data_IF_148514542519
#
_entry.id   IF_148514542519
#
_cell.length_a   1.000
_cell.length_b   1.000
_cell.length_c   1.000
_cell.angle_alpha   90.00
_cell.angle_beta   90.00
_cell.angle_gamma   90.00
#
_symmetry.space_group_name_H-M   'P 1'
#
loop_
_entity.id
_entity.type
_entity.pdbx_description
1 polymer ?
#
# COMPACT_ATOMS: atom_id res chain seq x y z
N UNK A 1 27.25 12.74 -1.10
CA UNK A 1 26.59 11.96 -0.92
C UNK A 1 26.32 11.54 -1.92
N UNK A 2 26.50 10.26 -2.15
CA UNK A 2 26.10 9.07 -3.12
C UNK A 2 25.05 8.07 -3.64
N UNK A 3 24.47 8.92 -4.24
CA UNK A 3 22.48 8.43 -4.77
C UNK A 3 23.12 6.82 -5.21
N UNK A 4 22.20 5.75 -4.64
CA UNK A 4 22.97 4.95 -5.53
C UNK A 4 21.38 4.34 -6.45
N UNK A 5 20.82 4.94 -7.41
CA UNK A 5 19.44 4.42 -7.76
C UNK A 5 19.06 3.02 -7.63
N UNK A 6 17.97 2.49 -7.54
CA UNK A 6 18.17 1.56 -7.98
C UNK A 6 18.41 0.23 -7.24
N UNK A 7 19.26 0.38 -6.10
CA UNK A 7 19.97 -0.96 -5.29
C UNK A 7 19.32 -0.80 -4.35
N UNK A 8 18.43 -0.48 -3.51
CA UNK A 8 17.23 -0.65 -2.62
C UNK A 8 16.07 -1.26 -2.86
N UNK A 9 15.45 -1.42 -4.35
CA UNK A 9 14.16 -1.43 -4.79
C UNK A 9 13.85 -2.85 -3.87
N UNK A 10 14.75 -3.97 -3.74
CA UNK A 10 14.00 -5.64 -3.34
C UNK A 10 13.95 -4.72 -1.75
N UNK A 11 14.98 -4.24 -1.03
CA UNK A 11 14.51 -3.88 0.38
C UNK A 11 12.99 -3.22 0.48
N UNK A 12 12.92 -2.32 0.18
CA UNK A 12 11.74 -1.47 -0.01
C UNK A 12 10.53 -2.08 -0.21
N UNK A 13 10.39 -3.11 -1.24
CA UNK A 13 9.60 -4.59 -1.62
C UNK A 13 9.39 -5.46 -0.42
N UNK A 14 10.09 -5.81 0.26
CA UNK A 14 9.93 -6.77 1.42
C UNK A 14 9.20 -5.90 2.55
N UNK A 15 9.84 -4.59 2.45
CA UNK A 15 9.12 -3.73 4.00
C UNK A 15 7.80 -3.43 3.17
N UNK A 16 7.36 -2.95 1.88
CA UNK A 16 5.98 -2.95 2.06
C UNK A 16 5.14 -4.15 2.37
N UNK A 17 5.73 -5.38 1.52
CA UNK A 17 5.05 -6.99 1.97
C UNK A 17 4.46 -7.07 3.82
N UNK A 18 5.96 -6.64 4.45
CA UNK A 18 6.01 -6.67 5.86
C UNK A 18 4.77 -5.72 6.54
N UNK A 19 4.44 -4.65 6.16
CA UNK A 19 3.80 -3.65 6.37
C UNK A 19 2.01 -4.28 6.20
N UNK A 20 1.95 -4.87 4.82
CA UNK A 20 0.56 -5.97 4.64
C UNK A 20 0.55 -6.46 5.50
N UNK A 21 1.37 -7.12 6.21
CA UNK A 21 1.29 -8.72 6.77
C UNK A 21 0.90 -7.98 8.01
N UNK A 22 1.89 -7.05 8.57
CA UNK A 22 1.27 -6.38 10.16
C UNK A 22 -0.29 -5.71 9.94
N UNK A 23 -0.23 -5.14 9.15
CA UNK A 23 -1.92 -4.40 9.14
C UNK A 23 -3.20 -5.91 8.96
N UNK A 24 -2.81 -6.57 8.14
CA UNK A 24 -3.51 -8.27 8.12
C UNK A 24 -3.37 -8.72 9.49
N UNK A 25 -2.72 -8.91 9.88
CA UNK A 25 -2.62 -9.66 10.92
C UNK A 25 -2.21 -8.74 12.74
N UNK A 26 -2.30 -7.95 12.48
CA UNK A 26 -2.35 -7.08 13.62
C UNK A 26 -0.59 -7.33 14.74
N UNK A 27 0.24 -7.91 14.08
CA UNK A 27 1.68 -8.33 14.73
C UNK A 27 1.99 -6.96 15.62
N UNK A 28 1.80 -5.72 15.29
CA UNK A 28 2.65 -4.54 15.78
C UNK A 28 1.88 -4.26 17.37
N UNK A 29 0.07 -4.38 17.13
CA UNK A 29 -0.64 -4.13 18.30
C UNK A 29 -0.51 -5.20 18.86
N UNK A 30 -0.99 -6.34 18.58
CA UNK A 30 -0.65 -7.49 19.47
C UNK A 30 0.79 -7.97 20.56
N UNK A 31 2.08 -7.58 19.75
CA UNK A 31 3.37 -7.57 20.29
C UNK A 31 3.42 -6.22 21.13
N UNK A 32 3.01 -5.14 21.17
CA UNK A 32 2.97 -4.11 21.81
C UNK A 32 2.42 -4.66 22.97
N UNK A 33 0.94 -4.88 22.98
CA UNK A 33 0.05 -5.38 23.95
C UNK A 33 1.01 -6.56 25.17
N UNK A 34 1.39 -7.44 24.68
CA UNK A 34 1.64 -8.32 25.17
C UNK A 34 2.68 -8.17 26.05
N UNK A 35 3.93 -7.16 25.07
CA UNK A 35 5.15 -6.57 25.97
C UNK A 35 5.17 -5.52 26.92
N UNK A 36 4.41 -4.56 26.69
CA UNK A 36 4.11 -3.34 27.26
C UNK A 36 2.79 -3.91 28.57
N UNK A 37 1.43 -4.52 28.67
CA UNK A 37 0.34 -4.68 29.32
C UNK A 37 0.17 -6.14 29.81
N UNK A 38 1.34 -6.88 29.57
CA UNK A 38 1.28 -8.27 29.77
C UNK A 38 -0.20 -9.00 29.36
N UNK A 39 -1.07 -8.38 28.64
CA UNK A 39 -2.31 -8.89 28.00
C UNK A 39 -1.95 -10.25 27.48
N UNK A 40 -2.32 -11.23 27.16
CA UNK A 40 -2.50 -12.17 26.44
C UNK A 40 -4.19 -12.79 25.49
N UNK A 41 -4.49 -11.91 24.85
CA UNK A 41 -5.82 -12.40 24.25
C UNK A 41 -6.04 -12.99 22.65
N UNK A 42 -5.89 -14.04 22.17
CA UNK A 42 -5.50 -14.55 21.03
C UNK A 42 -6.65 -14.40 19.98
N UNK A 43 -7.94 -14.10 20.51
CA UNK A 43 -9.07 -13.66 19.57
C UNK A 43 -9.25 -12.32 19.37
N UNK A 44 -8.36 -11.12 20.27
CA UNK A 44 -8.85 -9.76 20.17
C UNK A 44 -8.33 -9.67 18.71
N UNK A 45 -7.13 -10.22 18.23
CA UNK A 45 -6.34 -9.86 16.98
C UNK A 45 -6.42 -10.56 15.99
N UNK A 46 -8.03 -11.24 15.87
CA UNK A 46 -8.34 -12.24 14.57
C UNK A 46 -8.31 -11.22 13.58
N UNK A 47 -7.21 -11.53 12.36
CA UNK A 47 -6.65 -11.22 11.45
C UNK A 47 -7.32 -11.75 10.29
N UNK A 48 -6.73 -11.43 8.55
CA UNK A 48 -6.80 -12.38 7.31
C UNK A 48 -5.74 -12.39 7.02
N UNK A 49 -5.72 -13.76 5.71
CA UNK A 49 -4.95 -14.07 4.89
C UNK A 49 -4.84 -12.89 3.84
N UNK A 50 -3.26 -13.05 3.49
CA UNK A 50 -3.17 -11.90 2.19
C UNK A 50 -4.60 -12.57 0.46
N UNK A 51 -4.44 -13.72 0.49
CA UNK A 51 -4.31 -14.15 -0.14
C UNK A 51 -6.18 -14.29 -1.04
N UNK A 52 -6.25 -14.54 -1.87
CA UNK A 52 -7.53 -14.23 -2.63
C UNK A 52 -8.00 -12.34 -2.39
N UNK A 53 -7.09 -11.59 -2.12
CA UNK A 53 -7.36 -10.30 -2.06
C UNK A 53 -6.97 -9.70 -3.24
N UNK A 54 -7.01 -8.27 -3.49
CA UNK A 54 -6.31 -7.75 -4.58
C UNK A 54 -5.91 -6.26 -4.09
N UNK A 55 -4.65 -6.47 -4.34
CA UNK A 55 -3.30 -5.24 -5.07
C UNK A 55 -3.50 -4.63 -5.60
N UNK A 56 -4.43 -3.26 -5.24
CA UNK A 56 -3.99 -1.87 -6.27
C UNK A 56 -2.79 -1.42 -6.13
N UNK A 57 -1.53 -1.34 -6.89
CA UNK A 57 -0.29 -0.35 -6.97
C UNK A 57 -0.30 0.85 -7.86
N UNK A 58 0.21 1.63 -7.38
CA UNK A 58 0.34 3.30 -7.75
C UNK A 58 1.63 3.44 -8.71
N UNK A 59 2.21 2.94 -9.78
CA UNK A 59 3.36 3.36 -10.29
C UNK A 59 3.92 1.65 -10.41
N UNK A 60 4.58 1.22 -11.36
CA UNK A 60 4.65 0.01 -11.63
C UNK A 60 6.10 0.04 -12.15
N UNK A 61 7.05 1.12 -11.61
CA UNK A 61 8.75 0.82 -11.76
C UNK A 61 9.29 -0.05 -10.94
N UNK A 62 10.25 -0.31 -10.81
CA UNK A 62 11.30 -1.24 -10.30
C UNK A 62 10.36 -1.42 -8.92
N UNK A 63 10.27 -0.78 -7.92
CA UNK A 63 9.64 -1.36 -6.81
C UNK A 63 8.82 -1.71 -7.09
N UNK A 64 7.76 -1.10 -7.51
CA UNK A 64 6.13 -1.68 -8.22
C UNK A 64 6.12 -2.94 -8.43
N UNK A 65 6.65 -3.04 -9.30
CA UNK A 65 6.84 -4.96 -10.57
C UNK A 65 7.68 -5.58 -9.27
N UNK A 66 8.55 -4.96 -8.34
CA UNK A 66 8.88 -6.48 -7.66
C UNK A 66 8.00 -6.63 -6.32
N UNK A 67 6.68 -5.73 -5.57
CA UNK A 67 5.81 -5.82 -4.58
C UNK A 67 4.80 -6.67 -5.39
N UNK A 68 4.83 -6.39 -6.86
CA UNK A 68 3.37 -7.03 -8.02
C UNK A 68 4.21 -8.27 -7.42
N UNK A 69 5.44 -9.09 -7.71
CA UNK A 69 5.61 -10.20 -7.79
C UNK A 69 5.82 -11.15 -6.28
N UNK A 70 6.31 -10.62 -5.25
CA UNK A 70 5.87 -10.83 -4.44
C UNK A 70 4.47 -11.15 -3.83
N UNK A 71 3.70 -10.04 -4.04
CA UNK A 71 2.10 -9.97 -3.61
C UNK A 71 1.09 -11.53 -4.45
N UNK A 72 1.57 -12.27 -5.49
CA UNK A 72 1.56 -12.87 -6.42
C UNK A 72 1.94 -14.30 -6.05
N UNK A 73 3.08 -14.05 -4.97
CA UNK A 73 3.53 -15.45 -4.13
C UNK A 73 2.54 -15.32 -3.07
N UNK A 74 1.77 -14.71 -2.78
CA UNK A 74 1.09 -14.44 -1.18
C UNK A 74 -0.73 -15.22 -2.10
N UNK A 75 -0.85 -15.21 -3.26
CA UNK A 75 -1.74 -15.73 -4.16
C UNK A 75 -2.85 -14.44 -4.00
N UNK A 76 -2.22 -13.43 -4.29
CA UNK A 76 -3.34 -11.89 -4.19
C UNK A 76 -3.12 -11.61 -5.98
N UNK A 77 -4.46 -11.47 -6.23
CA UNK A 77 -4.58 -10.32 -7.18
C UNK A 77 -4.34 -9.48 -7.35
N UNK A 78 -3.39 -8.83 -8.79
CA UNK A 78 -2.50 -7.69 -8.55
C UNK A 78 -3.02 -6.97 -9.61
N UNK A 79 -3.20 -5.62 -9.65
CA UNK A 79 -3.79 -4.46 -10.64
C UNK A 79 -3.01 -3.38 -10.33
N UNK A 80 -2.44 -2.51 -11.34
CA UNK A 80 -1.91 -1.29 -11.44
C UNK A 80 -2.36 -0.20 -12.27
N UNK A 81 -2.32 1.26 -11.57
CA UNK A 81 -2.04 2.04 -12.55
C UNK A 81 -0.61 2.94 -13.13
N UNK A 82 -0.37 3.00 -13.79
CA UNK A 82 0.73 3.53 -14.13
C UNK A 82 0.56 4.68 -15.46
N UNK A 83 0.34 5.37 -15.94
CA UNK A 83 0.05 5.96 -17.39
C UNK A 83 1.16 6.24 -18.23
N UNK A 84 3.11 5.33 -17.48
CA UNK A 84 3.67 5.32 -18.22
C UNK A 84 4.08 4.15 -18.72
N UNK A 85 3.41 3.28 -18.41
CA UNK A 85 3.52 1.50 -18.92
C UNK A 85 2.30 1.15 -19.21
N UNK A 86 2.65 0.39 -20.27
CA UNK A 86 1.44 -0.04 -21.22
C UNK A 86 0.87 -1.53 -20.77
N UNK A 87 -0.26 -1.75 -21.24
CA UNK A 87 -0.72 -3.02 -20.36
C UNK A 87 0.12 -3.98 -20.87
N UNK A 88 0.29 -4.55 -22.60
CA UNK A 88 1.37 -5.53 -22.64
C UNK A 88 2.52 -5.94 -21.42
N UNK A 89 3.01 -5.03 -21.28
CA UNK A 89 4.24 -5.06 -20.12
C UNK A 89 3.10 -5.37 -18.88
N UNK A 90 2.71 -4.35 -18.56
CA UNK A 90 2.28 -5.09 -17.63
C UNK A 90 1.35 -6.39 -17.46
N UNK A 91 0.95 -7.13 -18.43
CA UNK A 91 0.24 -8.31 -18.67
C UNK A 91 1.84 -9.55 -18.64
N UNK A 92 3.02 -8.92 -19.07
CA UNK A 92 3.67 -9.68 -19.36
C UNK A 92 4.35 -10.25 -17.70
N UNK A 93 3.82 -9.25 -16.74
CA UNK A 93 4.35 -9.31 -15.26
C UNK A 93 3.10 -9.93 -14.42
N UNK A 94 1.63 -10.70 -14.97
CA UNK A 94 1.14 -11.22 -14.26
C UNK A 94 -0.13 -9.72 -13.71
N UNK A 95 0.63 -8.58 -14.27
CA UNK A 95 -0.19 -7.56 -13.60
C UNK A 95 -1.32 -7.18 -14.50
N UNK A 96 -2.95 -6.75 -13.80
CA UNK A 96 -4.06 -6.19 -15.04
C UNK A 96 -3.81 -4.67 -14.72
N UNK A 97 -3.83 -4.11 -15.85
CA UNK A 97 -3.52 -2.75 -16.38
C UNK A 97 -5.08 -1.91 -15.75
N UNK A 98 -5.15 -0.70 -15.23
CA UNK A 98 -6.13 -0.04 -15.13
C UNK A 98 -5.42 1.81 -15.35
N UNK A 99 -6.74 2.15 -16.13
CA UNK A 99 -6.38 3.24 -17.07
C UNK A 99 -6.94 4.52 -15.88
N UNK A 100 -7.73 4.58 -14.93
CA UNK A 100 -8.59 5.15 -13.81
C UNK A 100 -8.00 5.22 -12.21
N UNK A 101 -7.57 5.68 -11.66
CA UNK A 101 -6.87 5.65 -10.30
C UNK A 101 -8.02 5.39 -9.34
N UNK A 102 -9.54 5.88 -9.37
CA UNK A 102 -10.51 6.28 -8.81
C UNK A 102 -11.32 4.31 -9.19
N UNK A 103 -11.11 4.01 -10.62
CA UNK A 103 -11.05 2.50 -10.63
C UNK A 103 -10.16 1.19 -9.71
N UNK A 104 -8.91 1.78 -10.17
CA UNK A 104 -8.04 1.03 -9.09
C UNK A 104 -8.44 0.93 -7.67
N UNK A 105 -8.99 2.48 -6.98
CA UNK A 105 -9.07 2.21 -5.59
C UNK A 105 -10.34 1.27 -5.38
N UNK A 106 -11.63 2.08 -5.98
CA UNK A 106 -12.67 0.85 -6.06
C UNK A 106 -12.13 -0.58 -6.16
N UNK A 107 -11.65 -1.08 -6.54
CA UNK A 107 -11.86 -2.41 -6.43
C UNK A 107 -10.41 -3.26 -5.71
N UNK A 108 -9.98 -2.16 -5.48
CA UNK A 108 -8.43 -2.58 -4.17
C UNK A 108 -9.24 -3.24 -2.84
N UNK A 109 -8.57 -3.95 -2.53
CA UNK A 109 -8.39 -4.36 -0.73
C UNK A 109 -7.47 -3.28 -0.12
N UNK A 110 -5.90 -3.41 -0.61
CA UNK A 110 -4.69 -2.98 -0.65
C UNK A 110 -4.31 -1.92 -1.68
N UNK A 111 -3.78 -0.72 -1.45
CA UNK A 111 -3.07 0.32 -2.46
C UNK A 111 -2.03 0.20 -1.82
N UNK A 112 -0.94 0.39 -2.60
CA UNK A 112 0.08 0.59 -2.12
C UNK A 112 1.00 1.78 -3.44
N UNK A 113 1.50 2.48 -3.01
CA UNK A 113 2.25 3.49 -3.76
C UNK A 113 3.18 3.22 -3.94
N UNK A 114 3.90 3.53 -5.17
CA UNK A 114 5.54 3.52 -5.34
C UNK A 114 5.60 4.66 -6.40
N UNK A 115 5.29 5.95 -6.49
CA UNK A 115 5.22 6.37 -7.10
C UNK A 115 6.58 7.80 -6.50
N UNK A 116 7.13 8.70 -7.20
CA UNK A 116 8.26 9.63 -7.08
C UNK A 116 7.32 10.58 -6.94
N UNK A 117 7.62 11.83 -5.75
CA UNK A 117 6.56 12.97 -5.65
C UNK A 117 7.48 14.13 -6.63
N UNK A 118 6.17 14.22 -7.10
CA UNK A 118 6.40 15.55 -8.05
C UNK A 118 4.79 16.35 -8.25
N UNK A 119 4.58 17.22 -8.95
CA UNK A 119 3.72 18.20 -8.95
C UNK A 119 2.27 17.13 -9.42
N UNK A 120 2.54 16.35 -10.07
CA UNK A 120 1.44 15.48 -10.98
C UNK A 120 1.20 14.19 -9.84
N UNK A 121 1.83 14.02 -8.67
CA UNK A 121 1.94 12.89 -7.86
C UNK A 121 1.57 13.43 -6.46
N UNK A 122 1.60 14.77 -6.16
CA UNK A 122 1.79 15.38 -5.07
C UNK A 122 0.34 15.14 -4.39
N UNK A 123 -0.51 14.68 -3.53
CA UNK A 123 -1.90 14.46 -3.01
C UNK A 123 -2.56 13.05 -4.34
N UNK A 124 -1.70 12.45 -4.87
CA UNK A 124 -2.59 11.57 -6.09
C UNK A 124 -3.44 10.49 -5.27
N UNK A 125 -3.01 10.21 -3.97
CA UNK A 125 -4.50 9.59 -2.76
C UNK A 125 -5.15 10.81 -2.33
N UNK A 126 -6.01 11.27 -2.50
CA UNK A 126 -6.23 12.62 -1.94
C UNK A 126 -7.77 12.13 -1.39
N UNK A 127 -8.80 12.94 -0.91
CA UNK A 127 -10.16 12.44 -0.52
C UNK A 127 -11.27 11.87 -1.85
N UNK A 128 -11.02 12.31 -3.14
CA UNK A 128 -11.64 11.77 -4.05
C UNK A 128 -11.26 9.77 -3.94
N UNK A 129 -10.23 9.83 -4.06
CA UNK A 129 -9.26 8.40 -3.86
C UNK A 129 -9.91 7.34 -2.87
N UNK A 130 -9.75 8.18 -1.39
CA UNK A 130 -10.59 7.58 -0.43
C UNK A 130 -12.20 7.62 -0.10
N UNK A 131 -12.57 7.93 -1.27
CA UNK A 131 -14.17 8.30 -1.47
C UNK A 131 -14.36 6.58 -2.15
N UNK A 132 -13.55 6.55 -3.34
CA UNK A 132 -14.01 5.75 -4.46
C UNK A 132 -13.19 4.25 -3.27
N UNK A 133 -12.61 4.05 -2.57
CA UNK A 133 -12.14 2.88 -2.18
C UNK A 133 -13.42 1.91 -1.30
N UNK A 134 -13.30 0.56 -1.16
CA UNK A 134 -14.12 -0.09 -0.55
C UNK A 134 -13.89 0.14 1.18
N UNK A 135 -14.92 0.09 1.58
CA UNK A 135 -14.99 0.05 3.39
C UNK A 135 -14.22 -1.09 4.07
N UNK A 136 -13.13 -0.47 4.65
CA UNK A 136 -11.96 -1.47 4.84
C UNK A 136 -10.43 -1.71 4.28
N UNK A 137 -10.79 -1.04 3.18
CA UNK A 137 -9.24 -0.81 2.30
C UNK A 137 -8.14 -0.46 3.09
N UNK A 138 -6.98 -0.84 2.76
CA UNK A 138 -5.75 -0.69 3.44
C UNK A 138 -4.83 -0.05 2.34
N UNK A 139 -3.95 1.21 2.76
CA UNK A 139 -2.70 1.67 2.46
C UNK A 139 -1.80 1.86 2.86
N UNK A 140 -0.50 1.47 1.77
CA UNK A 140 0.74 1.48 2.40
C UNK A 140 1.72 2.37 1.49
N UNK A 141 1.97 3.35 2.28
CA UNK A 141 3.46 4.52 1.64
C UNK A 141 4.59 3.57 2.22
N UNK A 142 5.48 4.16 1.26
CA UNK A 142 6.78 3.21 1.47
C UNK A 142 7.59 4.06 0.21
N UNK A 143 6.80 5.22 -0.57
CA UNK A 143 7.73 5.89 -1.55
C UNK A 143 7.66 6.96 -1.43
N UNK A 144 7.07 8.06 -0.64
CA UNK A 144 7.64 9.68 -0.74
C UNK A 144 6.20 10.27 -0.14
N UNK A 145 6.97 11.52 1.34
CA UNK A 145 5.50 12.06 2.00
C UNK A 145 5.31 12.83 0.98
N UNK A 146 3.72 13.16 1.40
CA UNK A 146 2.84 13.73 0.58
C UNK A 146 2.42 13.27 -1.20
N UNK A 147 2.71 12.54 -1.19
CA UNK A 147 1.85 12.14 -2.50
C UNK A 147 0.51 11.00 -1.31
N UNK A 148 0.08 11.05 -0.88
CA UNK A 148 -0.78 10.91 0.13
C UNK A 148 -1.26 12.37 1.11
N UNK A 149 -2.35 12.73 0.41
CA UNK A 149 -2.82 13.76 1.45
C UNK A 149 -3.15 13.12 2.83
N UNK A 150 -2.20 13.72 3.67
CA UNK A 150 -2.11 12.85 5.28
C UNK A 150 -4.07 13.58 6.08
N UNK A 151 -4.14 14.59 5.59
CA UNK A 151 -5.24 15.19 6.51
C UNK A 151 -6.53 14.24 5.85
N UNK A 152 -6.72 14.16 4.38
CA UNK A 152 -8.12 12.99 4.03
C UNK A 152 -7.20 11.93 4.23
N UNK A 153 -6.22 10.57 4.36
CA UNK A 153 -6.29 10.17 5.59
C UNK A 153 -6.44 9.66 6.92
N UNK A 154 -6.34 10.82 7.71
CA UNK A 154 -6.96 10.96 8.79
C UNK A 154 -7.88 10.95 9.27
N UNK A 155 -9.01 11.51 8.08
CA UNK A 155 -10.47 11.56 8.22
C UNK A 155 -11.04 10.13 7.55
N UNK A 156 -10.22 9.15 6.86
CA UNK A 156 -10.64 7.66 6.12
C UNK A 156 -10.19 7.06 6.94
N UNK A 157 -9.69 7.16 8.02
CA UNK A 157 -9.45 6.23 8.57
C UNK A 157 -10.41 6.61 10.41
N UNK A 158 -10.48 7.77 11.14
CA UNK A 158 -11.11 8.06 11.35
C UNK A 158 -12.62 7.71 11.40
N UNK A 159 -13.49 7.72 10.17
CA UNK A 159 -14.82 7.19 9.74
C UNK A 159 -15.05 6.12 9.40
N UNK A 160 -13.41 5.24 9.75
CA UNK A 160 -13.71 3.54 9.48
C UNK A 160 -13.52 3.42 7.79
N UNK A 161 -13.75 4.42 6.61
CA UNK A 161 -13.23 4.09 5.50
C UNK A 161 -11.94 3.34 5.04
N UNK A 162 -10.93 3.14 5.85
CA UNK A 162 -9.78 3.09 6.14
C UNK A 162 -9.50 1.91 7.24
N UNK A 163 -9.32 0.42 7.04
CA UNK A 163 -9.10 -0.36 7.69
C UNK A 163 -8.03 -0.20 8.65
N UNK A 164 -6.91 0.25 7.81
CA UNK A 164 -5.47 0.91 8.03
C UNK A 164 -4.63 1.54 7.71
N UNK A 165 -3.63 2.56 8.06
CA UNK A 165 -2.71 2.66 7.18
C UNK A 165 -1.35 2.57 7.52
N UNK A 166 -0.07 2.30 6.69
CA UNK A 166 1.33 1.96 7.32
C UNK A 166 1.79 2.73 6.37
N UNK A 167 2.83 3.63 7.07
CA UNK A 167 3.85 4.21 6.34
C UNK A 167 5.00 4.43 6.77
N UNK A 168 5.88 5.04 5.67
CA UNK A 168 7.29 4.72 6.13
C UNK A 168 8.37 6.14 5.70
N UNK A 169 7.35 6.72 5.34
CA UNK A 169 7.34 8.44 5.00
C UNK A 169 6.40 9.52 5.35
N UNK A 170 6.82 10.31 5.81
CA UNK A 170 5.71 11.84 6.18
C UNK A 170 6.18 12.99 5.41
N UNK A 171 5.34 13.63 5.03
CA UNK A 171 5.33 15.45 4.00
C UNK A 171 6.19 16.27 5.31
N UNK A 172 6.19 16.24 6.24
CA UNK A 172 7.51 17.14 7.10
C UNK A 172 8.27 16.22 7.58
N UNK A 173 9.31 15.50 7.25
CA UNK A 173 10.12 14.56 7.71
C UNK A 173 11.18 15.70 8.25
N UNK A 174 11.34 15.75 9.83
CA UNK A 174 12.65 16.30 10.53
C UNK A 174 13.99 15.99 9.60
#
# INVERSE_FOLDING_TARGET
>A
IQNAPGVNYNAVAELTISKMLDLSRFTMEANREVQEEHIWNKYKYTGHELKGHILGIVGLGKIGSRVAKLAQAFDMTVAAYDPYVDGETMQSKGVAKVEDLNELCARADYISIHTPLTDATKGIIGKEQFACMKPGTYVINCARGGVVDEAAAREALASGKLAGQSVDVLANEL
#
